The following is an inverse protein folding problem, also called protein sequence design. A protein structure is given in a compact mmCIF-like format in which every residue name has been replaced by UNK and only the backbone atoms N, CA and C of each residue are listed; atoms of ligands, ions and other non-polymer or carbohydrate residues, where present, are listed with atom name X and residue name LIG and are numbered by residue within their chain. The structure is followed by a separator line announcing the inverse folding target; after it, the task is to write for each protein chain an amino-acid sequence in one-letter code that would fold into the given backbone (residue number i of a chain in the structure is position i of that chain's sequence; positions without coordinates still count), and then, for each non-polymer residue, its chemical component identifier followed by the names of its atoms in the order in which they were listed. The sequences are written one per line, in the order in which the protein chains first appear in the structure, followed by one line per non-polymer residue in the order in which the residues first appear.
data_IF_387964475676
#
_entry.id   IF_387964475676
#
_cell.length_a   1.000
_cell.length_b   1.000
_cell.length_c   1.000
_cell.angle_alpha   90.00
_cell.angle_beta   90.00
_cell.angle_gamma   90.00
#
_symmetry.space_group_name_H-M   'P 1'
#
loop_
_entity.id
_entity.type
_entity.pdbx_description
1 polymer ?
#
# COMPACT_ATOMS: atom_id res chain seq x y z
N UNK A 1 25.42 13.68 2.12
CA UNK A 1 25.57 13.57 3.85
C UNK A 1 26.22 12.24 4.10
N UNK A 2 26.88 12.67 5.41
CA UNK A 2 27.15 11.31 5.44
C UNK A 2 26.88 10.34 6.55
N UNK A 3 26.61 8.92 5.98
CA UNK A 3 25.67 7.87 6.20
C UNK A 3 25.56 7.68 7.65
N UNK A 4 26.62 8.40 8.19
CA UNK A 4 26.20 8.34 9.47
C UNK A 4 25.68 9.35 10.20
N UNK A 5 25.67 10.02 10.01
CA UNK A 5 24.72 10.89 10.52
C UNK A 5 23.19 10.40 9.85
N UNK A 6 23.20 9.74 8.41
CA UNK A 6 21.77 9.35 8.31
C UNK A 6 21.42 8.37 9.17
N UNK A 7 22.32 7.54 9.53
CA UNK A 7 22.27 6.44 10.45
C UNK A 7 21.25 6.76 12.17
N UNK A 8 21.85 7.73 12.52
CA UNK A 8 21.59 8.17 13.84
C UNK A 8 20.54 9.04 13.67
N UNK A 9 19.88 10.04 12.36
CA UNK A 9 18.85 10.33 12.48
C UNK A 9 17.56 9.28 12.09
N UNK A 10 17.54 8.33 11.67
CA UNK A 10 17.22 6.78 11.24
C UNK A 10 16.74 6.34 12.28
N UNK A 11 17.76 5.91 13.66
CA UNK A 11 17.43 5.47 14.71
C UNK A 11 16.56 6.43 15.70
N UNK A 12 16.78 7.55 15.51
CA UNK A 12 16.05 8.55 16.23
C UNK A 12 14.69 8.36 16.12
N UNK A 13 14.64 8.95 14.46
CA UNK A 13 13.41 8.53 14.03
C UNK A 13 12.33 7.22 13.97
N UNK A 14 12.78 6.24 14.00
CA UNK A 14 12.03 4.78 13.90
C UNK A 14 12.11 4.29 15.26
N UNK A 15 12.35 4.77 16.65
CA UNK A 15 12.06 4.68 17.62
C UNK A 15 10.69 4.45 17.99
N UNK A 16 9.12 5.08 17.19
CA UNK A 16 8.12 4.71 17.37
C UNK A 16 7.61 3.52 16.69
N UNK A 17 8.80 2.92 15.99
CA UNK A 17 8.00 1.89 14.93
C UNK A 17 7.67 0.79 16.12
N UNK A 18 8.60 0.54 17.04
CA UNK A 18 8.66 -0.80 18.06
C UNK A 18 7.13 -0.61 19.19
N UNK A 19 7.18 0.66 19.14
CA UNK A 19 6.21 0.79 20.20
C UNK A 19 4.79 0.85 19.52
N UNK A 20 5.06 0.87 18.17
CA UNK A 20 3.64 1.01 17.10
C UNK A 20 3.35 -0.67 17.32
N UNK A 21 4.85 -1.04 17.00
CA UNK A 21 4.30 -2.74 16.88
C UNK A 21 3.45 -3.40 18.46
N UNK A 22 4.02 -3.17 19.01
CA UNK A 22 3.67 -3.19 20.61
C UNK A 22 2.26 -2.95 20.31
N UNK A 23 1.55 -1.70 20.69
CA UNK A 23 0.40 -1.57 20.60
C UNK A 23 -0.60 -1.92 19.43
N UNK A 24 -0.56 -2.41 18.40
CA UNK A 24 -1.19 -2.69 17.55
C UNK A 24 -1.22 -4.05 17.70
N UNK A 25 -0.15 -4.83 17.74
CA UNK A 25 0.38 -6.31 18.57
C UNK A 25 -1.04 -6.75 19.79
N UNK A 26 -1.57 -5.63 20.61
CA UNK A 26 -2.34 -6.05 21.86
C UNK A 26 -4.08 -6.37 20.86
N UNK A 27 -4.13 -5.47 19.63
CA UNK A 27 -5.38 -5.96 19.20
C UNK A 27 -5.52 -6.59 18.11
N UNK A 28 -3.97 -6.88 17.70
CA UNK A 28 -3.95 -7.18 16.04
C UNK A 28 -3.29 -8.82 16.81
N UNK A 29 -3.72 -9.55 16.55
CA UNK A 29 -2.82 -11.32 16.06
C UNK A 29 -2.31 -11.15 14.49
N UNK A 30 -1.03 -11.56 14.79
CA UNK A 30 -0.51 -11.87 13.42
C UNK A 30 0.14 -10.38 12.52
N UNK A 31 -0.34 -10.91 11.38
CA UNK A 31 -0.55 -10.05 10.46
C UNK A 31 0.50 -9.13 10.47
N UNK A 32 1.71 -9.24 10.82
CA UNK A 32 3.23 -8.62 10.91
C UNK A 32 3.32 -8.19 9.11
N UNK A 33 3.29 -8.79 8.59
CA UNK A 33 4.26 -8.27 7.33
C UNK A 33 3.15 -7.11 6.28
N UNK A 34 1.43 -7.56 6.64
CA UNK A 34 0.11 -6.31 6.32
C UNK A 34 0.38 -4.89 6.79
N UNK A 35 0.72 -5.10 8.08
CA UNK A 35 1.68 -3.88 8.72
C UNK A 35 2.50 -3.34 8.86
N UNK A 36 3.49 -4.16 8.24
CA UNK A 36 4.49 -3.29 7.92
C UNK A 36 4.67 -2.77 6.41
N UNK A 37 3.92 -3.51 5.61
CA UNK A 37 3.59 -2.91 4.02
C UNK A 37 2.33 -2.00 4.33
N UNK A 38 1.81 -1.39 5.06
CA UNK A 38 1.07 -0.19 5.42
C UNK A 38 1.86 0.92 5.69
N UNK A 39 2.60 1.10 6.96
CA UNK A 39 3.75 1.30 7.20
C UNK A 39 4.49 2.48 5.89
N UNK A 40 5.46 1.15 5.01
CA UNK A 40 5.82 1.34 4.03
C UNK A 40 5.42 2.79 3.19
N UNK A 41 3.72 1.88 2.25
CA UNK A 41 3.02 2.81 2.11
C UNK A 41 3.07 4.50 2.98
N UNK A 42 2.58 4.35 3.79
CA UNK A 42 2.71 5.97 4.57
C UNK A 42 3.56 6.57 4.85
N UNK A 43 4.71 5.71 5.10
CA UNK A 43 6.60 6.64 4.99
C UNK A 43 6.32 6.97 3.29
N UNK A 44 6.06 6.91 2.65
CA UNK A 44 6.59 6.81 1.28
C UNK A 44 5.44 8.16 0.79
N UNK A 45 4.45 7.96 1.11
CA UNK A 45 3.14 8.06 0.31
C UNK A 45 2.64 7.78 -0.78
N UNK A 46 3.17 6.10 -0.78
CA UNK A 46 2.05 5.39 -1.66
C UNK A 46 0.92 4.75 -1.09
N UNK A 47 -0.01 3.97 -2.02
CA UNK A 47 -1.27 3.36 -1.67
C UNK A 47 -0.79 1.90 -1.72
N UNK A 48 -2.04 1.07 -1.24
CA UNK A 48 -1.63 0.16 -0.99
C UNK A 48 -2.90 -0.43 -1.10
N UNK A 49 -2.77 -1.23 -2.11
CA UNK A 49 -4.21 -2.53 -2.57
C UNK A 49 -4.11 -3.97 -1.78
N UNK A 50 -5.13 -4.07 -1.09
CA UNK A 50 -5.37 -5.34 0.05
C UNK A 50 -5.65 -6.49 -1.08
N UNK A 51 -5.11 -7.60 -1.32
CA UNK A 51 -5.84 -8.69 -2.08
C UNK A 51 -5.91 -9.88 -0.96
N UNK A 52 -7.40 -10.66 -0.62
CA UNK A 52 -7.70 -11.25 0.11
C UNK A 52 -8.92 -11.55 0.47
N UNK A 53 -9.24 -12.88 1.07
CA UNK A 53 -10.92 -12.81 1.48
C UNK A 53 -11.32 -12.29 2.35
N UNK A 54 -12.86 -12.45 2.36
CA UNK A 54 -13.49 -11.22 3.63
C UNK A 54 -13.13 -12.07 5.28
N UNK A 55 -12.85 -11.23 6.12
CA UNK A 55 -12.84 -11.73 7.81
C UNK A 55 -11.53 -11.89 7.85
N UNK A 56 -10.48 -11.66 7.14
CA UNK A 56 -9.18 -11.34 7.55
C UNK A 56 -9.30 -9.99 8.47
N UNK A 57 -9.56 -9.61 9.29
CA UNK A 57 -9.22 -8.53 10.05
C UNK A 57 -8.59 -6.99 9.34
N UNK A 58 -9.11 -6.65 8.01
CA UNK A 58 -8.68 -6.32 7.15
C UNK A 58 -8.52 -4.89 7.93
N UNK A 59 -10.40 -4.55 8.10
CA UNK A 59 -10.63 -3.30 8.53
C UNK A 59 -10.09 -2.69 10.43
N UNK A 60 -10.07 -3.49 11.01
CA UNK A 60 -9.81 -3.57 12.27
C UNK A 60 -7.99 -3.28 12.40
N UNK A 61 -7.26 -3.92 11.44
CA UNK A 61 -6.04 -3.72 11.60
C UNK A 61 -5.62 -1.90 11.49
N UNK A 62 -5.94 -1.74 10.12
CA UNK A 62 -5.92 -0.29 9.12
C UNK A 62 -7.10 1.09 10.88
N UNK A 63 -8.08 0.35 11.25
CA UNK A 63 -8.48 1.08 12.30
C UNK A 63 -7.53 1.06 13.43
N UNK A 64 -6.65 0.20 14.22
CA UNK A 64 -6.26 0.39 14.94
C UNK A 64 -4.79 0.78 14.67
N UNK A 65 -4.35 0.81 14.09
CA UNK A 65 -3.27 1.59 12.92
C UNK A 65 -3.55 3.41 13.28
N UNK A 66 -4.54 3.56 12.43
CA UNK A 66 -4.70 4.83 12.87
C UNK A 66 -5.30 5.45 14.09
N UNK A 67 -5.89 4.53 15.01
CA UNK A 67 -5.42 4.92 16.29
C UNK A 67 -4.68 5.03 16.86
N UNK A 68 -3.83 4.62 16.53
CA UNK A 68 -2.68 4.45 17.26
C UNK A 68 -1.41 5.37 16.59
N UNK A 69 -1.45 6.04 15.78
CA UNK A 69 -0.95 7.26 14.49
C UNK A 69 -1.74 8.48 15.23
N UNK A 70 -2.51 8.34 15.94
CA UNK A 70 -3.42 9.28 15.69
C UNK A 70 -4.24 9.86 14.73
N UNK A 71 -4.84 9.90 13.93
CA UNK A 71 -4.87 9.76 12.58
C UNK A 71 -6.23 9.44 12.33
N UNK A 72 -6.85 10.65 11.69
CA UNK A 72 -8.71 10.46 11.05
C UNK A 72 -8.69 9.15 10.48
N UNK A 73 -9.33 8.07 10.67
CA UNK A 73 -9.41 7.24 9.50
C UNK A 73 -10.88 7.16 8.88
N UNK A 74 -11.50 6.65 7.77
CA UNK A 74 -12.55 6.50 7.79
C UNK A 74 -12.44 5.89 6.28
N UNK A 75 -13.70 4.60 6.14
CA UNK A 75 -13.82 3.41 5.65
C UNK A 75 -15.48 4.10 4.67
N UNK A 76 -14.93 3.74 3.24
CA UNK A 76 -15.66 3.39 1.90
C UNK A 76 -16.08 2.39 1.94
N UNK A 77 -17.19 1.90 1.92
CA UNK A 77 -18.06 0.81 1.20
C UNK A 77 -17.73 0.85 -0.39
N UNK A 78 -17.51 0.25 -1.19
CA UNK A 78 -17.91 0.34 -2.38
C UNK A 78 -18.77 -0.72 -3.04
N UNK A 79 -20.06 -0.02 -3.44
CA UNK A 79 -21.57 -1.20 -3.93
C UNK A 79 -21.24 -0.22 -5.08
N UNK A 80 -22.29 -1.11 -6.13
CA UNK A 80 -22.89 -0.45 -7.48
C UNK A 80 -23.60 0.86 -7.53
N UNK A 81 -24.02 1.18 -6.60
CA UNK A 81 -25.03 2.49 -6.59
C UNK A 81 -24.10 3.38 -6.14
N UNK A 82 -22.89 3.43 -5.85
CA UNK A 82 -22.21 4.44 -5.34
C UNK A 82 -21.40 5.44 -6.55
N UNK A 83 -21.66 6.65 -6.13
CA UNK A 83 -21.52 8.19 -7.04
C UNK A 83 -20.06 8.57 -6.63
N UNK A 84 -19.42 9.25 -7.69
CA UNK A 84 -17.93 9.80 -7.09
C UNK A 84 -18.40 10.88 -6.24
N UNK A 85 -19.51 11.82 -6.23
CA UNK A 85 -19.99 12.90 -5.08
C UNK A 85 -19.68 12.18 -3.67
N UNK A 86 -19.81 10.97 -3.75
CA UNK A 86 -20.28 10.54 -2.19
C UNK A 86 -18.95 10.22 -1.82
N UNK A 87 -18.03 10.01 -2.20
CA UNK A 87 -16.31 9.93 -2.35
C UNK A 87 -16.04 11.28 -1.94
N UNK A 88 -15.84 12.09 -3.10
CA UNK A 88 -14.84 13.34 -2.99
C UNK A 88 -16.09 14.56 -1.98
N UNK A 89 -17.36 14.00 -2.23
CA UNK A 89 -18.37 15.26 -1.64
C UNK A 89 -18.90 15.73 -2.63
N UNK A 90 -19.83 16.96 -2.22
CA UNK A 90 -20.49 17.87 -3.47
C UNK A 90 -20.86 19.55 -2.24
N UNK A 91 -22.05 19.87 -3.84
CA UNK A 91 -21.83 21.69 -3.21
C UNK A 91 -23.53 21.30 -2.61
N UNK A 92 -24.08 21.90 -1.31
CA UNK A 92 -25.21 21.66 -1.24
C UNK A 92 -25.79 23.16 -0.63
N UNK A 93 -27.24 23.20 -0.70
CA UNK A 93 -27.69 24.51 -0.54
C UNK A 93 -27.89 24.59 0.75
N UNK A 94 -27.23 25.96 1.74
CA UNK A 94 -27.36 26.04 3.02
C UNK A 94 -28.38 27.07 3.25
N UNK A 95 -29.59 26.91 3.68
CA UNK A 95 -30.90 27.20 3.93
C UNK A 95 -30.78 28.41 4.98
N UNK A 96 -30.25 28.35 5.74
CA UNK A 96 -29.83 29.88 6.69
C UNK A 96 -28.92 30.50 6.30
N UNK A 97 -27.73 30.33 5.09
CA UNK A 97 -27.19 31.51 4.96
C UNK A 97 -27.40 31.62 3.28
N UNK A 98 -28.72 30.74 3.08
CA UNK A 98 -29.08 30.96 1.49
C UNK A 98 -27.77 30.77 0.48
N UNK A 99 -27.07 30.43 0.78
CA UNK A 99 -25.37 30.05 0.33
C UNK A 99 -25.30 28.22 -0.36
N UNK A 100 -24.85 28.01 -1.53
CA UNK A 100 -24.27 27.29 -2.02
C UNK A 100 -22.82 26.58 -1.41
N UNK A 101 -22.41 25.97 -0.59
CA UNK A 101 -21.74 25.43 0.59
C UNK A 101 -20.72 23.78 0.02
N UNK A 102 -19.38 23.80 -0.36
CA UNK A 102 -18.82 22.39 -0.38
C UNK A 102 -19.29 21.60 0.89
N UNK A 103 -19.95 20.83 0.78
CA UNK A 103 -19.67 19.33 1.81
C UNK A 103 -18.77 18.64 1.48
N UNK A 104 -18.03 18.24 2.25
CA UNK A 104 -16.42 17.69 1.79
C UNK A 104 -16.87 15.56 2.16
N UNK A 105 -16.63 15.19 1.23
CA UNK A 105 -16.98 13.88 1.92
C UNK A 105 -15.60 12.68 2.48
N UNK A 106 -15.92 11.72 2.79
CA UNK A 106 -15.10 10.89 3.34
C UNK A 106 -13.90 10.28 3.40
N UNK A 107 -13.48 10.95 1.82
CA UNK A 107 -12.31 10.84 1.19
C UNK A 107 -11.14 11.86 2.23
N UNK A 108 -11.71 13.03 2.94
CA UNK A 108 -10.81 13.96 3.86
C UNK A 108 -10.78 13.45 5.35
N UNK A 109 -9.91 12.12 4.75
CA UNK A 109 -9.19 11.81 6.26
C UNK A 109 -7.39 11.36 5.75
N UNK A 110 -6.64 11.00 7.12
CA UNK A 110 -5.76 10.60 6.54
C UNK A 110 -5.29 8.84 5.77
N UNK A 111 -6.37 7.94 6.81
CA UNK A 111 -6.33 6.74 6.48
C UNK A 111 -7.49 6.46 5.60
N UNK A 112 -7.35 6.27 4.59
CA UNK A 112 -8.72 5.90 3.62
C UNK A 112 -9.25 4.17 3.43
N UNK A 113 -9.43 3.91 3.89
CA UNK A 113 -9.98 2.23 3.80
C UNK A 113 -11.30 2.20 2.42
N UNK A 114 -10.74 2.20 1.06
CA UNK A 114 -11.60 1.93 0.02
C UNK A 114 -11.79 -0.15 -0.16
N UNK A 115 -12.78 0.10 0.71
CA UNK A 115 -13.61 -1.59 0.90
C UNK A 115 -14.01 -1.77 -0.50
N UNK A 116 -13.85 -3.34 -1.21
CA UNK A 116 -13.90 -3.83 -2.43
C UNK A 116 -14.46 -2.81 -3.43
N UNK A 117 -13.12 -2.07 -3.88
CA UNK A 117 -13.29 -1.24 -4.38
C UNK A 117 -13.87 -1.60 -6.48
N UNK A 118 -13.66 -2.95 -6.69
CA UNK A 118 -13.79 -3.65 -7.91
C UNK A 118 -15.46 -3.71 -7.76
N UNK A 119 -16.28 -3.73 -6.89
CA UNK A 119 -17.80 -3.77 -6.83
C UNK A 119 -18.49 -2.31 -6.94
N UNK A 120 -17.83 -1.16 -7.35
CA UNK A 120 -18.15 0.28 -7.62
C UNK A 120 -17.82 0.61 -9.16
N UNK A 121 -18.54 0.99 -10.26
CA UNK A 121 -18.79 1.44 -11.18
C UNK A 121 -17.37 2.13 -11.82
N UNK A 122 -16.70 1.88 -12.83
CA UNK A 122 -15.28 2.71 -13.66
C UNK A 122 -15.25 3.99 -12.84
N UNK A 123 -16.58 4.83 -13.12
CA UNK A 123 -16.11 6.94 -12.90
C UNK A 123 -15.65 7.10 -11.26
N UNK A 124 -16.78 5.73 -10.40
CA UNK A 124 -16.32 6.16 -9.11
C UNK A 124 -14.86 5.38 -8.55
N UNK A 125 -13.98 4.36 -8.83
CA UNK A 125 -13.01 3.89 -9.14
C UNK A 125 -11.96 5.25 -9.89
N UNK A 126 -12.46 5.69 -10.68
CA UNK A 126 -11.64 6.76 -11.34
C UNK A 126 -11.62 8.22 -10.57
N UNK A 127 -12.68 8.52 -9.54
CA UNK A 127 -12.40 9.44 -8.98
C UNK A 127 -11.56 9.21 -7.87
N UNK A 128 -11.66 8.01 -6.90
CA UNK A 128 -10.34 7.73 -5.77
C UNK A 128 -9.44 7.92 -6.61
N UNK A 129 -8.80 6.86 -7.64
CA UNK A 129 -7.07 7.49 -8.38
C UNK A 129 -6.92 8.41 -8.48
N UNK A 130 -7.79 9.58 -9.14
CA UNK A 130 -7.47 10.41 -9.36
C UNK A 130 -6.83 11.68 -7.74
N UNK A 131 -7.96 11.19 -6.96
CA UNK A 131 -7.85 11.87 -5.58
C UNK A 131 -6.49 11.49 -5.39
N UNK A 132 -6.09 9.92 -5.01
CA UNK A 132 -5.21 9.68 -4.59
C UNK A 132 -3.42 10.11 -5.53
N UNK A 133 -3.62 10.45 -6.92
CA UNK A 133 -2.47 10.80 -7.56
C UNK A 133 -2.72 12.29 -7.13
N UNK A 134 -3.43 13.24 -6.97
CA UNK A 134 -3.15 14.42 -7.53
C UNK A 134 -3.36 15.45 -6.07
N UNK A 135 -3.74 14.33 -4.79
CA UNK A 135 -3.87 14.65 -3.48
C UNK A 135 -5.05 15.89 -3.10
N UNK A 136 -5.50 16.15 -4.27
CA UNK A 136 -6.83 16.95 -4.49
C UNK A 136 -7.77 16.62 -4.69
N UNK A 137 -8.90 17.23 -4.62
CA UNK A 137 -10.67 17.26 -4.92
C UNK A 137 -10.66 18.33 -5.35
N UNK A 138 -11.49 18.16 -6.26
CA UNK A 138 -12.12 19.91 -6.80
C UNK A 138 -13.89 19.28 -6.41
N UNK A 139 -14.64 20.74 -5.54
CA UNK A 139 -16.16 20.37 -5.35
C UNK A 139 -16.90 21.79 -5.73
N UNK A 140 -17.65 21.21 -6.89
CA UNK A 140 -17.95 22.92 -7.70
C UNK A 140 -17.00 23.23 -8.00
N UNK A 141 -16.79 24.55 -7.56
CA UNK A 141 -15.16 26.12 -8.28
C UNK A 141 -14.20 25.81 -7.43
N UNK A 142 -13.73 24.70 -6.69
CA UNK A 142 -13.25 24.61 -5.55
C UNK A 142 -12.32 23.64 -5.47
N UNK A 143 -11.26 23.95 -5.68
CA UNK A 143 -10.01 22.74 -5.21
C UNK A 143 -9.91 22.78 -3.57
N UNK A 144 -9.98 21.28 -3.42
CA UNK A 144 -9.36 21.28 -1.75
C UNK A 144 -8.31 20.35 -1.86
N UNK A 145 -7.39 20.32 -0.72
CA UNK A 145 -6.32 19.61 -0.67
C UNK A 145 -6.37 18.37 0.39
N UNK A 146 -6.09 17.16 0.03
CA UNK A 146 -6.45 16.18 1.05
C UNK A 146 -5.56 16.45 2.41
N UNK A 147 -5.78 15.82 3.56
CA UNK A 147 -5.19 15.82 4.58
C UNK A 147 -3.60 15.05 4.16
N UNK A 148 -2.49 15.94 5.16
CA UNK A 148 -1.06 15.11 5.30
C UNK A 148 -1.25 14.57 6.50
N UNK A 149 -0.41 13.29 6.75
CA UNK A 149 -0.15 12.39 5.60
C UNK A 149 -1.40 11.79 5.16
N UNK A 150 -1.65 11.24 3.61
CA UNK A 150 -2.67 10.75 3.34
C UNK A 150 -2.43 9.11 2.26
N UNK A 151 -3.07 8.20 2.86
CA UNK A 151 -2.94 7.26 2.19
C UNK A 151 -4.09 6.63 2.31
N UNK A 152 -4.66 5.96 1.06
CA UNK A 152 -5.88 5.24 0.89
C UNK A 152 -5.15 3.43 0.37
N UNK A 153 -5.91 2.49 0.93
CA UNK A 153 -6.19 1.29 1.11
C UNK A 153 -7.09 0.61 0.79
N UNK A 154 -6.92 0.33 -0.87
CA UNK A 154 -8.08 -0.76 -1.61
C UNK A 154 -8.14 -2.21 -1.45
N UNK A 155 -9.02 -2.25 -1.19
CA UNK A 155 -9.17 -4.07 -0.89
C UNK A 155 -10.08 -4.62 -2.10
N UNK A 156 -9.61 -5.91 -2.44
CA UNK A 156 -10.30 -6.53 -3.72
C UNK A 156 -10.26 -7.84 -3.11
N UNK A 157 -11.46 -8.27 -3.04
CA UNK A 157 -11.94 -9.69 -3.19
C UNK A 157 -11.86 -10.92 -4.55
N UNK A 158 -10.76 -11.50 -4.46
CA UNK A 158 -10.62 -12.47 -5.83
C UNK A 158 -11.45 -13.51 -5.62
N UNK A 159 -12.11 -13.92 -4.87
CA UNK A 159 -13.21 -15.10 -5.05
C UNK A 159 -14.52 -14.49 -6.26
N UNK A 160 -15.04 -13.31 -5.52
CA UNK A 160 -16.46 -12.96 -5.96
C UNK A 160 -15.75 -11.83 -7.03
N UNK A 161 -16.14 -12.60 -8.32
CA UNK A 161 -15.87 -12.09 -9.64
C UNK A 161 -17.54 -11.68 -10.37
N UNK A 162 -18.82 -12.21 -9.77
CA UNK A 162 -19.96 -11.89 -10.13
C UNK A 162 -20.75 -10.44 -9.44
N UNK A 163 -20.91 -9.14 -10.52
CA UNK A 163 -21.06 -8.22 -10.18
C UNK A 163 -20.09 -7.40 -9.66
N UNK A 164 -18.80 -7.67 -10.37
CA UNK A 164 -17.36 -6.77 -10.04
C UNK A 164 -17.46 -6.03 -11.45
N UNK A 165 -16.59 -5.11 -11.21
CA UNK A 165 -15.69 -3.82 -12.40
C UNK A 165 -14.46 -4.35 -12.29
N UNK A 166 -13.52 -5.01 -12.81
CA UNK A 166 -12.16 -5.18 -12.65
C UNK A 166 -11.13 -3.73 -12.88
N UNK A 167 -10.21 -3.18 -11.95
CA UNK A 167 -9.20 -2.96 -12.16
C UNK A 167 -8.40 -2.78 -13.20
N UNK A 168 -8.86 -1.82 -14.34
CA UNK A 168 -7.29 -1.78 -15.49
C UNK A 168 -5.74 -2.05 -14.91
N UNK A 169 -5.81 -2.80 -15.60
CA UNK A 169 -3.77 -2.54 -15.16
C UNK A 169 -3.40 -0.94 -14.68
N UNK A 170 -3.23 -0.04 -15.91
CA UNK A 170 -3.18 1.25 -16.17
C UNK A 170 -3.63 1.46 -14.34
N UNK A 171 -4.46 1.39 -13.88
CA UNK A 171 -5.18 1.86 -12.99
C UNK A 171 -4.70 1.20 -11.47
N UNK A 172 -4.21 0.10 -11.46
CA UNK A 172 -3.68 -1.58 -10.50
C UNK A 172 -2.05 -0.27 -10.31
N UNK A 173 -1.77 -0.20 -11.25
CA UNK A 173 -0.22 0.38 -11.28
C UNK A 173 0.09 1.63 -10.54
N UNK A 174 -1.20 2.39 -10.19
CA UNK A 174 -0.80 3.58 -9.40
C UNK A 174 -1.03 3.05 -7.69
N UNK A 175 -1.36 1.49 -7.50
CA UNK A 175 -0.58 1.00 -6.13
C UNK A 175 0.44 0.92 -6.01
N UNK A 176 1.17 1.24 -5.26
CA UNK A 176 2.92 1.30 -4.65
C UNK A 176 3.21 -0.17 -4.48
N UNK A 177 2.09 -0.51 -3.26
CA UNK A 177 2.19 -2.22 -3.37
C UNK A 177 0.88 -2.76 -3.48
N UNK A 178 0.64 -3.84 -3.94
CA UNK A 178 0.10 -5.26 -3.68
C UNK A 178 -0.02 -6.20 -2.62
N UNK A 179 -0.70 -6.31 -1.66
CA UNK A 179 -0.15 -7.19 -0.27
C UNK A 179 -1.19 -8.59 -0.54
N UNK A 180 -1.15 -9.97 -1.05
CA UNK A 180 -1.96 -11.04 -0.50
C UNK A 180 -2.17 -11.29 1.18
N UNK A 181 -3.02 -11.29 1.51
CA UNK A 181 -4.11 -11.44 2.95
C UNK A 181 -4.07 -12.99 2.39
N UNK A 182 -3.27 -13.59 3.45
CA UNK A 182 -3.70 -15.23 3.85
C UNK A 182 -4.35 -15.21 4.99
N UNK A 183 -4.47 -16.39 5.40
CA UNK A 183 -5.06 -17.13 6.16
C UNK A 183 -4.65 -16.85 7.86
N UNK A 184 -4.46 -16.64 8.98
CA UNK A 184 -3.97 -16.71 10.34
C UNK A 184 -3.49 -18.25 10.50
N UNK A 185 -2.29 -18.62 11.13
CA UNK A 185 -1.95 -20.05 11.27
C UNK A 185 -2.55 -20.20 12.23
N UNK A 186 -2.62 -22.22 12.59
CA UNK A 186 -3.14 -22.38 13.84
C UNK A 186 -3.36 -21.83 14.93
N UNK A 187 -1.90 -20.96 15.00
CA UNK A 187 -1.71 -20.63 16.84
C UNK A 187 -2.09 -19.29 16.92
N UNK A 188 -2.25 -18.40 15.82
CA UNK A 188 -2.87 -17.26 15.79
C UNK A 188 -4.33 -17.03 15.42
N UNK A 189 -5.00 -18.27 14.99
CA UNK A 189 -6.43 -18.18 14.87
C UNK A 189 -6.87 -18.66 16.32
N UNK A 190 -6.25 -19.82 16.95
CA UNK A 190 -6.55 -19.76 18.45
C UNK A 190 -6.29 -18.65 19.26
N UNK A 191 -5.04 -17.68 19.26
CA UNK A 191 -5.11 -16.43 20.02
C UNK A 191 -6.14 -15.48 19.84
N UNK A 192 -6.54 -15.35 18.48
CA UNK A 192 -8.05 -14.47 17.98
C UNK A 192 -8.93 -15.15 18.59
N UNK A 193 -9.50 -16.10 18.70
CA UNK A 193 -10.65 -16.39 19.17
C UNK A 193 -10.81 -16.71 20.67
N UNK A 194 -9.20 -16.83 21.84
CA UNK A 194 -9.29 -16.50 22.86
C UNK A 194 -9.54 -15.18 23.35
N UNK A 195 -9.26 -13.84 22.18
CA UNK A 195 -8.85 -12.61 22.49
C UNK A 195 -10.61 -12.35 22.25
N UNK A 196 -11.21 -12.42 21.43
CA UNK A 196 -12.90 -12.56 20.93
C UNK A 196 -13.72 -12.69 22.01
N UNK A 197 -13.34 -13.43 22.55
CA UNK A 197 -14.24 -14.36 23.81
C UNK A 197 -13.99 -13.80 24.60
N UNK A 198 -13.19 -13.27 25.32
CA UNK A 198 -12.49 -12.68 26.73
C UNK A 198 -13.55 -11.86 27.12
N UNK A 199 -14.12 -11.39 26.58
CA UNK A 199 -15.01 -9.98 26.30
C UNK A 199 -14.44 -8.86 27.20
N UNK A 200 -12.63 -8.81 27.01
CA UNK A 200 -12.20 -7.48 27.30
C UNK A 200 -12.05 -6.29 25.67
N UNK A 201 -12.28 -5.41 26.00
CA UNK A 201 -12.45 -4.48 25.00
C UNK A 201 -10.59 -4.18 25.10
N UNK A 202 -9.63 -4.50 24.25
CA UNK A 202 -8.60 -3.97 23.96
C UNK A 202 -8.70 -3.08 22.95
N UNK A 203 -7.42 -1.32 23.22
CA UNK A 203 -7.69 -0.35 22.31
C UNK A 203 -6.39 -0.14 22.28
N UNK A 204 -5.73 0.09 21.29
CA UNK A 204 -4.54 0.68 20.93
C UNK A 204 -3.98 2.01 21.43
N UNK A 205 -3.05 2.48 22.32
CA UNK A 205 -3.52 3.74 22.41
C UNK A 205 -2.20 4.59 21.48
N UNK A 206 -2.42 5.72 21.24
CA UNK A 206 -1.86 6.42 20.49
C UNK A 206 -0.13 6.78 21.08
N UNK A 207 0.77 6.20 19.82
CA UNK A 207 2.10 6.46 20.09
C UNK A 207 2.48 7.03 19.09
N UNK A 208 2.61 7.82 17.93
CA UNK A 208 2.49 8.58 17.19
C UNK A 208 1.87 9.48 16.79
N UNK A 209 2.08 10.83 16.34
CA UNK A 209 1.22 11.83 15.93
C UNK A 209 1.45 11.90 13.82
N UNK A 210 0.70 12.46 13.26
CA UNK A 210 0.73 12.78 12.16
C UNK A 210 1.78 14.04 11.60
N UNK A 211 2.33 14.67 12.80
CA UNK A 211 3.64 15.76 12.45
C UNK A 211 4.75 14.41 12.69
N UNK A 212 4.80 13.63 13.85
CA UNK A 212 6.01 12.36 13.57
C UNK A 212 6.04 11.88 12.26
N UNK A 213 5.19 11.24 12.05
CA UNK A 213 5.35 10.39 10.39
C UNK A 213 5.40 11.19 9.41
N UNK A 214 4.74 12.72 9.25
CA UNK A 214 5.55 13.66 7.86
C UNK A 214 7.17 13.73 8.65
N UNK A 215 7.67 14.04 9.61
CA UNK A 215 8.96 14.12 9.53
C UNK A 215 9.64 12.78 9.44
N UNK A 216 8.96 11.44 9.76
CA UNK A 216 9.89 10.39 9.47
C UNK A 216 10.20 10.26 8.11
N UNK A 217 9.04 10.68 7.26
CA UNK A 217 8.98 10.66 5.55
C UNK A 217 10.33 11.42 4.99
N UNK A 218 10.61 12.64 5.68
CA UNK A 218 11.75 13.50 5.68
C UNK A 218 12.53 12.85 5.65
N UNK A 219 13.10 12.25 7.09
CA UNK A 219 14.21 11.17 6.92
C UNK A 219 14.43 9.97 6.09
N UNK A 220 13.06 9.31 5.80
CA UNK A 220 13.17 7.83 4.68
C UNK A 220 13.71 8.58 3.58
N UNK A 221 13.41 10.04 2.79
CA UNK A 221 13.96 10.18 1.83
C UNK A 221 15.28 10.71 1.85
N UNK A 222 15.87 10.58 2.75
CA UNK A 222 17.59 10.75 3.36
C UNK A 222 18.14 9.39 3.27
N UNK A 223 17.34 7.97 3.21
CA UNK A 223 18.24 6.99 3.31
C UNK A 223 19.09 6.80 2.39
N UNK A 224 20.18 6.51 2.28
CA UNK A 224 21.13 6.23 1.57
C UNK A 224 20.59 5.62 0.36
N UNK A 225 21.23 5.47 -0.84
CA UNK A 225 21.13 3.80 -1.76
C UNK A 225 22.57 4.27 -2.68
N UNK A 226 22.75 3.23 -2.36
CA UNK A 226 24.01 3.30 -3.61
C UNK A 226 23.72 3.01 -5.09
N UNK A 227 24.70 3.62 -5.55
CA UNK A 227 24.09 3.36 -7.50
C UNK A 227 23.99 2.02 -8.08
N UNK A 228 24.99 0.97 -7.22
CA UNK A 228 25.09 -0.43 -7.93
C UNK A 228 23.39 -1.11 -7.30
N UNK A 229 22.85 -0.40 -6.01
CA UNK A 229 21.69 -0.60 -5.75
C UNK A 229 20.54 -0.48 -6.54
N UNK A 230 20.76 1.17 -7.00
CA UNK A 230 19.80 1.43 -8.16
C UNK A 230 19.78 0.85 -9.46
N UNK A 231 21.08 0.85 -10.39
CA UNK A 231 21.24 -0.26 -11.04
C UNK A 231 20.70 -1.70 -10.95
N UNK A 232 20.84 -1.96 -10.07
CA UNK A 232 19.99 -3.43 -9.51
C UNK A 232 18.46 -3.55 -9.65
N UNK A 233 17.74 -2.46 -9.36
CA UNK A 233 16.69 -2.01 -9.04
C UNK A 233 16.59 -1.81 -10.53
N UNK A 234 17.14 -1.10 -11.63
CA UNK A 234 16.67 -0.83 -13.16
C UNK A 234 17.07 -2.45 -13.52
N UNK A 235 17.84 -3.10 -13.28
CA UNK A 235 18.13 -4.16 -14.21
C UNK A 235 17.04 -5.34 -13.70
N UNK A 236 16.34 -5.37 -12.56
CA UNK A 236 15.00 -6.01 -12.50
C UNK A 236 14.44 -5.67 -13.08
N UNK A 237 13.84 -4.92 -12.83
CA UNK A 237 12.71 -3.96 -13.83
C UNK A 237 12.89 -4.16 -15.53
N UNK A 238 13.92 -4.15 -15.96
CA UNK A 238 14.14 -4.45 -17.26
C UNK A 238 14.17 -5.71 -17.81
N UNK A 239 14.37 -6.88 -16.70
CA UNK A 239 14.28 -8.13 -16.74
C UNK A 239 13.25 -8.66 -16.94
N UNK A 240 11.99 -7.76 -16.19
CA UNK A 240 10.69 -8.44 -16.60
C UNK A 240 9.82 -7.47 -17.96
N UNK A 241 11.00 -7.37 -19.08
CA UNK A 241 10.72 -6.24 -20.38
C UNK A 241 11.31 -7.05 -20.83
N UNK A 242 12.87 -7.43 -21.15
CA UNK A 242 13.36 -8.31 -22.09
C UNK A 242 14.21 -9.36 -21.45
N UNK A 243 13.43 -10.22 -20.77
CA UNK A 243 14.03 -11.33 -20.01
C UNK A 243 15.09 -12.55 -20.94
N UNK A 244 14.63 -12.25 -22.32
CA UNK A 244 15.92 -12.97 -23.17
C UNK A 244 17.30 -12.16 -22.91
N UNK A 245 17.08 -11.19 -22.71
CA UNK A 245 18.57 -9.86 -22.59
C UNK A 245 19.12 -10.51 -21.45
N UNK A 246 18.49 -10.66 -20.04
CA UNK A 246 18.84 -11.25 -19.17
C UNK A 246 19.07 -12.51 -18.98
N UNK A 247 19.08 -13.45 -20.21
CA UNK A 247 19.44 -15.33 -19.67
C UNK A 247 17.94 -15.69 -19.54
N UNK A 248 17.04 -15.30 -18.88
CA UNK A 248 15.96 -15.81 -18.93
C UNK A 248 14.81 -15.67 -20.03
N UNK A 249 14.78 -16.71 -20.72
CA UNK A 249 14.54 -16.67 -22.29
C UNK A 249 13.40 -17.41 -21.79
N UNK A 250 13.70 -18.51 -21.10
CA UNK A 250 12.15 -19.32 -20.80
C UNK A 250 10.91 -18.34 -20.30
N UNK A 251 11.01 -17.28 -19.30
CA UNK A 251 10.17 -16.42 -18.93
C UNK A 251 9.44 -15.42 -20.17
N UNK A 252 9.98 -15.64 -20.92
CA UNK A 252 9.69 -14.84 -22.57
C UNK A 252 8.10 -15.07 -22.75
N UNK A 253 7.77 -16.47 -22.64
CA UNK A 253 6.81 -16.85 -23.15
C UNK A 253 5.62 -16.87 -22.50
N UNK A 254 6.13 -16.57 -20.88
CA UNK A 254 5.37 -16.27 -19.69
C UNK A 254 4.64 -14.71 -19.44
N UNK A 255 5.56 -13.76 -19.96
CA UNK A 255 5.07 -12.64 -19.87
C UNK A 255 4.89 -11.93 -20.84
N UNK A 256 3.84 -11.15 -20.62
CA UNK A 256 2.34 -10.98 -21.51
C UNK A 256 3.03 -9.11 -21.54
N UNK A 257 3.11 -8.58 -20.51
CA UNK A 257 3.62 -7.00 -20.38
C UNK A 257 4.84 -7.74 -19.23
N UNK A 258 5.72 -6.44 -18.93
CA UNK A 258 6.25 -6.29 -18.09
C UNK A 258 6.03 -4.89 -17.20
N UNK A 259 7.11 -4.96 -16.16
CA UNK A 259 6.65 -3.46 -15.26
C UNK A 259 6.95 -2.08 -16.15
N UNK A 260 6.13 -1.07 -15.50
CA UNK A 260 6.32 -0.34 -16.28
C UNK A 260 7.13 0.73 -15.31
N UNK A 261 8.06 1.80 -15.47
CA UNK A 261 9.07 2.80 -14.93
C UNK A 261 8.58 3.19 -13.56
N UNK A 262 7.15 3.09 -13.30
CA UNK A 262 6.76 2.92 -11.83
C UNK A 262 7.31 2.34 -11.15
N UNK A 263 7.92 1.10 -11.06
CA UNK A 263 8.01 0.17 -10.57
C UNK A 263 9.64 0.18 -10.27
N UNK A 264 10.23 0.81 -10.75
CA UNK A 264 11.73 1.51 -10.67
C UNK A 264 11.26 2.49 -8.91
N UNK A 265 10.84 3.34 -9.74
CA UNK A 265 10.42 4.33 -8.52
C UNK A 265 10.37 3.67 -7.29
N UNK A 266 9.41 2.99 -7.35
CA UNK A 266 8.39 2.53 -6.07
C UNK A 266 9.37 1.37 -5.68
N UNK A 267 9.96 0.61 -5.81
CA UNK A 267 11.32 -0.64 -5.38
C UNK A 267 12.09 0.76 -4.77
N UNK A 268 12.60 1.94 -5.13
CA UNK A 268 13.43 2.89 -5.07
C UNK A 268 13.23 3.63 -3.23
N UNK A 269 11.39 3.60 -3.54
CA UNK A 269 10.80 4.52 -2.29
C UNK A 269 10.67 3.45 -1.41
N UNK A 270 10.02 2.00 -1.79
CA UNK A 270 9.92 1.33 -0.74
C UNK A 270 11.17 0.47 0.21
N UNK A 271 12.00 0.46 -0.89
CA UNK A 271 13.47 -0.28 -0.28
C UNK A 271 14.04 0.73 0.98
N UNK A 272 13.99 2.14 0.68
CA UNK A 272 14.21 3.24 1.86
C UNK A 272 13.43 3.05 3.11
N UNK A 273 12.02 3.20 2.60
CA UNK A 273 11.17 2.51 4.00
C UNK A 273 10.96 1.82 4.64
N UNK A 274 11.98 0.57 4.01
CA UNK A 274 11.67 -0.47 4.56
C UNK A 274 13.36 -1.09 5.43
N UNK A 275 14.39 0.03 5.28
CA UNK A 275 15.43 -0.37 5.58
C UNK A 275 15.40 0.60 6.87
N UNK A 276 14.74 2.04 6.78
CA UNK A 276 14.19 2.84 7.90
C UNK A 276 13.25 1.97 9.13
N UNK A 277 12.68 0.96 8.63
CA UNK A 277 11.54 0.63 9.52
C UNK A 277 12.26 -0.89 10.14
N UNK A 278 13.76 -1.08 9.81
CA UNK A 278 14.93 -2.09 9.88
C UNK A 278 15.62 -0.96 11.05
N UNK A 279 15.82 0.25 10.96
CA UNK A 279 16.63 1.27 11.77
C UNK A 279 17.76 1.41 11.00
N UNK A 280 18.01 1.21 10.13
CA UNK A 280 19.26 1.58 9.01
C UNK A 280 18.95 2.47 8.05
N UNK A 281 20.05 3.89 8.17
CA UNK A 281 20.39 4.65 7.16
C UNK A 281 20.64 4.19 5.89
N UNK A 282 20.80 3.15 5.53
CA UNK A 282 21.40 2.89 4.02
C UNK A 282 20.09 1.62 3.44
N UNK A 283 20.19 1.77 2.06
CA UNK A 283 19.56 0.01 1.35
C UNK A 283 20.38 -0.69 0.86
N UNK A 284 19.89 -2.26 1.21
CA UNK A 284 20.72 -3.25 1.10
C UNK A 284 20.10 -4.16 0.23
N UNK A 285 20.11 -4.96 -1.10
CA UNK A 285 19.83 -5.97 -2.19
C UNK A 285 18.62 -6.49 -0.96
N UNK A 286 18.97 -7.22 0.19
CA UNK A 286 17.72 -7.55 1.13
C UNK A 286 16.33 -7.15 1.14
N UNK A 287 16.42 -5.85 0.99
CA UNK A 287 15.27 -4.42 1.24
C UNK A 287 14.74 -4.46 -0.27
N UNK A 288 15.74 -4.72 -1.34
CA UNK A 288 14.52 -4.62 -2.47
C UNK A 288 13.84 -6.21 -2.85
N UNK A 289 14.56 -7.41 -2.24
CA UNK A 289 13.93 -8.73 -2.57
C UNK A 289 12.71 -9.01 -1.36
N UNK A 290 12.94 -8.07 -0.33
CA UNK A 290 12.16 -8.03 0.82
C UNK A 290 10.75 -7.55 0.20
N UNK A 291 10.38 -6.11 -0.57
CA UNK A 291 9.62 -5.59 -0.55
C UNK A 291 8.98 -6.13 -2.61
N UNK A 292 9.65 -6.59 -3.40
CA UNK A 292 9.84 -6.48 -4.95
C UNK A 292 8.90 -7.79 -5.27
N UNK A 293 8.25 -8.32 -4.50
CA UNK A 293 7.00 -9.47 -4.80
C UNK A 293 5.94 -8.54 -4.98
N UNK A 294 5.47 -7.55 -3.65
CA UNK A 294 4.67 -6.53 -3.21
C UNK A 294 4.50 -5.43 -4.28
N UNK A 295 5.83 -5.13 -5.31
CA UNK A 295 5.70 -3.69 -5.75
C UNK A 295 5.49 -4.46 -7.32
N UNK A 296 5.92 -5.72 -7.16
CA UNK A 296 5.92 -6.27 -8.77
C UNK A 296 4.80 -7.44 -9.21
N UNK A 297 3.70 -7.61 -8.63
CA UNK A 297 2.91 -9.12 -8.44
C UNK A 297 1.78 -8.11 -9.69
N UNK A 298 1.72 -7.32 -9.65
CA UNK A 298 0.39 -6.60 -10.02
C UNK A 298 1.02 -5.66 -11.07
N UNK A 299 2.14 -5.71 -11.56
CA UNK A 299 2.73 -5.08 -12.74
C UNK A 299 3.51 -5.95 -13.78
N UNK A 300 3.88 -7.18 -13.27
CA UNK A 300 3.92 -8.14 -14.71
C UNK A 300 2.89 -9.14 -14.39
N UNK A 301 2.41 -8.94 -16.02
CA UNK A 301 1.09 -9.35 -16.78
C UNK A 301 1.71 -10.58 -17.07
N UNK A 302 1.12 -11.71 -17.07
CA UNK A 302 1.23 -13.18 -17.78
C UNK A 302 0.87 -13.62 -18.91
N UNK A 303 1.00 -14.03 -19.90
CA UNK A 303 0.15 -14.49 -20.83
C UNK A 303 -0.69 -15.60 -20.63
N UNK A 304 -1.52 -16.40 -21.36
CA UNK A 304 -2.56 -17.12 -21.05
C UNK A 304 -2.03 -18.52 -20.58
N UNK A 305 -1.07 -18.61 -21.57
CA UNK A 305 0.13 -20.53 -21.53
C UNK A 305 0.34 -20.65 -20.29
N UNK A 306 0.90 -18.90 -19.87
CA UNK A 306 0.96 -18.74 -18.27
C UNK A 306 0.12 -19.50 -16.97
N UNK A 307 -0.92 -19.05 -17.57
CA UNK A 307 -2.06 -19.28 -16.54
C UNK A 307 -2.16 -20.99 -16.63
N UNK A 308 -2.36 -21.35 -17.85
CA UNK A 308 -2.84 -22.41 -18.08
C UNK A 308 -1.73 -23.45 -17.37
N UNK A 309 -0.72 -23.21 -17.23
CA UNK A 309 0.26 -23.86 -16.94
C UNK A 309 0.67 -23.63 -14.97
N UNK A 310 -0.40 -22.67 -14.38
CA UNK A 310 -0.67 -22.26 -12.94
C UNK A 310 0.49 -21.69 -12.44
N UNK A 311 1.55 -21.69 -13.47
CA UNK A 311 2.82 -20.22 -13.22
C UNK A 311 2.12 -19.31 -12.84
N UNK A 312 2.58 -18.51 -11.46
CA UNK A 312 2.14 -17.21 -10.99
C UNK A 312 2.86 -15.78 -11.07
N UNK A 313 2.52 -14.60 -10.82
CA UNK A 313 3.27 -13.72 -11.55
C UNK A 313 4.66 -13.50 -10.27
N UNK A 314 4.26 -14.20 -8.82
CA UNK A 314 5.06 -14.18 -7.70
C UNK A 314 6.41 -15.35 -8.33
N UNK A 315 5.92 -16.40 -8.74
CA UNK A 315 6.91 -17.56 -9.31
C UNK A 315 7.92 -16.65 -10.57
N UNK A 316 7.33 -15.87 -11.28
CA UNK A 316 8.42 -15.30 -12.01
C UNK A 316 8.61 -14.50 -11.75
N UNK A 317 8.62 -13.36 -10.65
CA UNK A 317 9.60 -12.31 -9.79
C UNK A 317 10.58 -12.87 -8.94
N UNK A 318 10.24 -14.31 -8.62
CA UNK A 318 10.68 -15.03 -7.91
C UNK A 318 12.25 -15.07 -8.92
N UNK A 319 12.11 -15.91 -9.99
CA UNK A 319 13.26 -16.54 -10.80
C UNK A 319 14.14 -15.14 -11.45
N UNK A 320 12.90 -14.22 -11.59
CA UNK A 320 14.34 -13.05 -11.89
C UNK A 320 14.87 -12.34 -10.82
N UNK A 321 14.35 -12.88 -9.13
CA UNK A 321 15.26 -12.14 -8.39
C UNK A 321 16.69 -13.39 -8.01
N UNK A 322 16.17 -14.39 -8.06
CA UNK A 322 17.45 -15.73 -8.66
C UNK A 322 18.38 -15.06 -9.54
N UNK A 323 18.04 -14.96 -10.35
CA UNK A 323 18.79 -14.82 -12.10
C UNK A 323 19.65 -13.46 -11.81
N UNK A 324 18.99 -12.39 -11.35
CA UNK A 324 19.54 -11.00 -11.51
C UNK A 324 20.48 -10.74 -10.77
N UNK A 325 22.26 -10.78 -10.87
CA UNK A 325 22.91 -10.50 -10.23
C UNK A 325 23.30 -9.24 -9.36
N UNK A 326 23.17 -9.91 -7.97
CA UNK A 326 22.88 -8.76 -7.16
C UNK A 326 24.25 -8.10 -6.66
N UNK A 327 24.66 -6.73 -6.55
CA UNK A 327 25.54 -5.97 -6.54
C UNK A 327 26.65 -6.43 -5.41
#
# INVERSE_FOLDING_TARGET
MDVRVINELVHKQSAFVEKLSAEVGKVIVGQKAMIERILIGLLTGGHVLLEGVPGLAKTLTVKTLSDALHMRFQRIQFTPDLLPADIVGTVIYNQAKSEFIPKKGPIFANLVLADEINRAPAKVQSALLEAMQERQVTIGDTTHRLPEPFLVMATQNPIEQEGTYALPEAQLDRFMLMIKVGYPTREEERAIMDRMTSGMNVSAGAVATPQEIAEARSVVNQVYMDEKIRDYIVSIVHATREPKAHGLGELSDFIQFGASPRASIYLNLAARAHAFLRHRGYVTPEDIKAIGIDVLRHRVILTYEAEAEEITSETVIRKLFEHVEVP
#
